data_IF_456450063447
#
_entry.id   IF_456450063447
#
_cell.length_a   1.000
_cell.length_b   1.000
_cell.length_c   1.000
_cell.angle_alpha   90.00
_cell.angle_beta   90.00
_cell.angle_gamma   90.00
#
_symmetry.space_group_name_H-M   'P 1'
#
loop_
_entity.id
_entity.type
_entity.pdbx_description
1 polymer ?
#
# COMPACT_ATOMS: atom_id res chain seq x y z
N UNK A 1 -51.95 -7.79 -22.02
CA UNK A 1 -51.16 -7.48 -23.75
C UNK A 1 -50.64 -8.69 -24.37
N UNK A 2 -51.13 -9.46 -25.43
CA UNK A 2 -51.13 -10.54 -25.92
C UNK A 2 -49.52 -10.47 -26.66
N UNK A 3 -49.05 -11.73 -27.03
CA UNK A 3 -47.87 -12.20 -27.58
C UNK A 3 -47.80 -11.59 -29.17
N UNK A 4 -48.98 -11.00 -29.86
CA UNK A 4 -48.97 -10.26 -30.85
C UNK A 4 -48.66 -8.48 -30.70
N UNK A 5 -49.07 -7.63 -29.11
CA UNK A 5 -48.90 -6.33 -29.58
C UNK A 5 -46.99 -6.44 -29.02
N UNK A 6 -46.92 -7.40 -28.28
CA UNK A 6 -44.97 -7.42 -28.42
C UNK A 6 -44.27 -7.12 -29.39
N UNK A 7 -44.64 -8.00 -30.21
CA UNK A 7 -44.36 -8.49 -31.49
C UNK A 7 -44.31 -6.97 -32.85
N UNK A 8 -45.08 -5.94 -32.69
CA UNK A 8 -45.66 -4.27 -33.39
C UNK A 8 -44.69 -3.81 -32.61
N UNK A 9 -44.47 -3.61 -30.99
CA UNK A 9 -43.88 -3.00 -30.39
C UNK A 9 -42.36 -2.96 -30.35
N UNK A 10 -41.30 -3.91 -31.40
CA UNK A 10 -40.61 -3.89 -31.66
C UNK A 10 -39.96 -3.38 -32.95
N UNK A 11 -41.05 -3.22 -33.71
CA UNK A 11 -40.54 -2.92 -35.28
C UNK A 11 -40.91 -1.72 -35.73
N UNK A 12 -41.38 -0.63 -34.80
CA UNK A 12 -41.60 0.36 -34.59
C UNK A 12 -40.44 1.20 -34.13
N UNK A 13 -39.64 0.28 -33.29
CA UNK A 13 -38.31 1.07 -32.67
C UNK A 13 -37.48 1.54 -34.30
N UNK A 14 -37.36 2.64 -34.59
CA UNK A 14 -36.61 2.89 -35.71
C UNK A 14 -35.07 2.96 -35.58
N UNK A 15 -34.26 2.12 -36.37
CA UNK A 15 -33.02 2.62 -36.44
C UNK A 15 -32.62 4.10 -36.47
N UNK A 16 -31.72 4.89 -35.52
CA UNK A 16 -31.23 5.89 -35.68
C UNK A 16 -30.14 5.63 -35.23
N UNK A 17 -29.23 5.03 -36.33
CA UNK A 17 -27.91 5.32 -36.39
C UNK A 17 -27.18 6.48 -36.26
N UNK A 18 -26.91 7.18 -35.21
CA UNK A 18 -25.97 8.44 -34.91
C UNK A 18 -24.65 7.27 -34.66
N UNK A 19 -24.22 7.44 -35.81
CA UNK A 19 -22.53 7.32 -36.45
C UNK A 19 -21.90 8.50 -35.79
N UNK A 20 -21.87 9.02 -34.52
CA UNK A 20 -20.78 9.88 -34.13
C UNK A 20 -19.83 8.82 -34.49
N UNK A 21 -19.03 9.79 -35.38
CA UNK A 21 -17.74 9.84 -35.87
C UNK A 21 -16.75 10.24 -34.46
N UNK A 22 -16.25 9.43 -33.68
CA UNK A 22 -15.67 9.80 -32.82
C UNK A 22 -13.81 10.06 -33.47
N UNK A 23 -13.77 11.23 -33.69
CA UNK A 23 -12.62 11.51 -34.29
C UNK A 23 -11.53 10.92 -33.16
N UNK A 24 -10.44 10.72 -33.84
CA UNK A 24 -9.24 9.92 -32.85
C UNK A 24 -9.10 11.38 -31.81
N UNK A 25 -9.12 11.25 -31.04
CA UNK A 25 -8.26 12.62 -30.55
C UNK A 25 -6.87 12.04 -30.52
N UNK A 26 -6.02 13.21 -31.83
CA UNK A 26 -4.32 12.62 -31.47
C UNK A 26 -4.28 13.04 -29.79
N UNK A 27 -3.46 11.90 -29.05
CA UNK A 27 -2.63 12.32 -28.12
C UNK A 27 -1.88 13.03 -28.17
N UNK A 28 -2.00 14.29 -27.47
CA UNK A 28 -0.54 15.44 -28.21
C UNK A 28 0.52 14.71 -27.64
N UNK A 29 1.49 15.01 -28.45
CA UNK A 29 2.87 14.06 -28.16
C UNK A 29 3.30 15.08 -27.34
N UNK A 30 3.93 14.16 -26.09
CA UNK A 30 4.37 14.72 -24.97
C UNK A 30 5.56 15.26 -25.44
N UNK A 31 5.28 16.85 -24.72
CA UNK A 31 6.31 17.94 -25.14
C UNK A 31 8.31 16.59 -24.83
N UNK A 32 8.76 17.29 -25.53
CA UNK A 32 10.01 16.91 -26.08
C UNK A 32 10.61 17.28 -24.21
N UNK A 33 11.05 16.31 -23.75
CA UNK A 33 11.54 16.28 -22.08
C UNK A 33 13.58 17.29 -22.82
N UNK A 34 13.48 18.45 -21.61
CA UNK A 34 14.34 19.73 -21.97
C UNK A 34 15.63 18.62 -21.19
N UNK A 35 16.69 19.12 -21.92
CA UNK A 35 18.20 18.90 -21.26
C UNK A 35 18.61 18.95 -19.71
N UNK A 36 18.12 20.02 -19.28
CA UNK A 36 18.10 20.27 -17.93
C UNK A 36 17.11 18.72 -17.26
N UNK A 37 15.90 18.78 -17.68
CA UNK A 37 14.97 17.77 -16.69
C UNK A 37 15.83 16.27 -16.78
N UNK A 38 16.04 15.78 -17.87
CA UNK A 38 16.80 14.68 -18.19
C UNK A 38 18.30 14.49 -17.57
N UNK A 39 19.02 15.79 -17.45
CA UNK A 39 19.82 15.90 -16.16
C UNK A 39 19.86 15.30 -14.71
N UNK A 40 18.63 16.32 -14.45
CA UNK A 40 18.02 16.42 -13.39
C UNK A 40 17.26 14.56 -12.70
N UNK A 41 16.76 14.09 -13.82
CA UNK A 41 16.52 12.41 -13.41
C UNK A 41 17.69 11.93 -14.01
N UNK A 42 18.37 11.87 -14.67
CA UNK A 42 19.83 11.06 -14.00
C UNK A 42 20.60 10.92 -13.22
N UNK A 43 20.52 12.26 -12.30
CA UNK A 43 20.83 12.18 -10.84
C UNK A 43 20.42 11.99 -9.95
N UNK A 44 19.05 11.79 -10.20
CA UNK A 44 18.04 11.21 -9.14
C UNK A 44 17.94 9.56 -9.69
N UNK A 45 17.97 8.98 -10.67
CA UNK A 45 18.11 7.26 -10.63
C UNK A 45 19.90 6.85 -10.05
N UNK A 46 20.61 7.82 -10.08
CA UNK A 46 22.01 7.25 -9.66
C UNK A 46 21.69 7.11 -8.20
N UNK A 47 21.36 8.53 -7.06
CA UNK A 47 21.16 7.91 -6.16
C UNK A 47 20.15 7.32 -5.56
N UNK A 48 18.94 6.98 -6.33
CA UNK A 48 17.88 6.06 -6.17
C UNK A 48 18.56 4.43 -5.90
N UNK A 49 19.41 4.26 -7.24
CA UNK A 49 20.14 3.23 -7.27
C UNK A 49 21.15 2.84 -6.93
N UNK A 50 22.23 4.06 -6.45
CA UNK A 50 23.07 3.56 -4.62
C UNK A 50 22.65 3.26 -3.47
N UNK A 51 21.37 3.94 -3.41
CA UNK A 51 20.81 3.43 -1.83
C UNK A 51 20.74 2.41 -2.05
N UNK A 52 19.59 1.88 -3.19
CA UNK A 52 18.97 0.41 -3.15
C UNK A 52 19.96 -0.86 -3.20
N UNK A 53 21.26 -0.06 -3.68
CA UNK A 53 22.17 -1.77 -3.96
C UNK A 53 23.16 -1.50 -2.65
N UNK A 54 23.30 -0.47 -2.18
CA UNK A 54 24.60 -0.24 -1.46
C UNK A 54 23.97 -0.14 -0.05
N UNK A 55 22.77 0.19 -0.02
CA UNK A 55 21.86 0.49 1.59
C UNK A 55 21.07 -0.52 1.99
N UNK A 56 20.02 -0.52 1.32
CA UNK A 56 18.57 -1.12 2.19
C UNK A 56 18.88 -2.74 1.67
N UNK A 57 19.33 -3.15 0.00
CA UNK A 57 19.69 -4.58 -0.02
C UNK A 57 20.63 -5.44 0.72
N UNK A 58 21.67 -4.86 1.15
CA UNK A 58 22.86 -5.18 1.99
C UNK A 58 22.20 -5.03 3.04
N UNK A 59 21.25 -4.76 3.92
CA UNK A 59 20.82 -4.18 5.19
C UNK A 59 20.22 -5.12 5.53
N UNK A 60 19.29 -5.52 4.71
CA UNK A 60 17.89 -6.67 4.93
C UNK A 60 18.73 -8.28 4.66
N UNK A 61 19.41 -8.39 3.35
CA UNK A 61 20.41 -9.61 3.44
C UNK A 61 21.12 -9.76 4.83
N UNK A 62 21.97 -9.32 5.30
CA UNK A 62 22.81 -9.45 6.31
C UNK A 62 21.90 -10.17 7.70
N UNK A 63 20.68 -9.54 7.54
CA UNK A 63 20.13 -9.38 9.11
C UNK A 63 18.70 -9.83 9.50
N UNK A 64 18.08 -9.81 8.56
CA UNK A 64 16.50 -9.56 8.65
C UNK A 64 15.91 -11.74 9.04
N UNK A 65 17.04 -12.95 8.35
CA UNK A 65 16.79 -13.92 8.96
C UNK A 65 16.70 -14.51 10.32
N UNK A 66 16.07 -14.84 11.38
CA UNK A 66 15.97 -15.68 12.71
C UNK A 66 16.59 -16.83 11.94
N UNK A 67 17.94 -16.74 12.54
CA UNK A 67 18.59 -18.58 12.37
C UNK A 67 18.50 -19.01 13.38
N UNK A 68 17.33 -18.45 14.73
CA UNK A 68 17.72 -20.21 15.91
C UNK A 68 16.22 -20.09 15.89
N UNK A 69 14.85 -19.68 15.02
CA UNK A 69 13.87 -19.71 15.06
C UNK A 69 12.66 -19.79 13.75
N UNK A 70 13.25 -19.37 12.91
CA UNK A 70 13.13 -19.34 11.58
C UNK A 70 12.07 -17.89 11.37
N UNK A 71 11.91 -17.86 10.50
CA UNK A 71 10.98 -15.86 10.09
C UNK A 71 11.99 -14.81 9.77
N UNK A 72 11.48 -14.00 10.39
CA UNK A 72 12.52 -12.90 10.21
C UNK A 72 12.47 -11.71 11.46
N UNK A 73 13.31 -11.70 12.12
CA UNK A 73 13.50 -10.37 12.92
C UNK A 73 13.24 -8.92 12.40
N UNK A 74 12.58 -8.48 13.29
CA UNK A 74 12.46 -6.80 12.36
C UNK A 74 13.32 -5.39 13.45
N UNK A 75 13.47 -5.90 14.62
CA UNK A 75 13.81 -4.83 15.37
C UNK A 75 15.41 -4.31 15.10
N UNK A 76 15.81 -3.12 15.16
CA UNK A 76 16.76 -2.54 14.67
C UNK A 76 17.08 -1.22 15.29
N UNK A 77 18.03 -0.97 15.98
CA UNK A 77 18.70 0.63 16.45
C UNK A 77 19.41 1.48 15.03
N UNK A 78 19.19 2.19 14.89
CA UNK A 78 20.06 3.84 14.68
C UNK A 78 21.45 2.55 13.98
N UNK A 79 21.99 2.17 14.79
CA UNK A 79 23.51 1.48 14.27
C UNK A 79 23.30 0.40 13.22
N UNK A 80 21.86 -0.13 13.11
CA UNK A 80 21.71 -1.41 12.74
C UNK A 80 21.72 -2.75 13.19
N UNK A 81 22.09 -2.60 14.75
CA UNK A 81 21.96 -3.35 15.98
C UNK A 81 21.15 -4.18 15.99
N UNK A 82 20.27 -5.13 16.33
CA UNK A 82 19.46 -6.00 16.53
C UNK A 82 18.67 -5.63 18.03
N UNK A 83 17.62 -5.28 18.32
CA UNK A 83 16.99 -5.13 19.52
C UNK A 83 16.39 -6.58 19.83
N UNK A 84 15.72 -6.28 21.03
CA UNK A 84 14.65 -7.66 21.48
C UNK A 84 13.68 -7.79 20.51
N UNK A 85 13.34 -9.02 20.01
CA UNK A 85 12.18 -9.13 18.99
C UNK A 85 11.62 -10.31 19.44
N UNK A 86 10.23 -9.87 20.88
CA UNK A 86 9.47 -10.92 21.63
C UNK A 86 8.56 -11.40 20.83
N UNK A 87 8.16 -11.18 19.70
CA UNK A 87 7.16 -11.64 19.34
C UNK A 87 7.19 -10.99 17.70
N UNK A 88 6.76 -12.02 16.63
CA UNK A 88 6.84 -11.62 15.15
C UNK A 88 5.03 -11.38 15.00
N UNK A 89 5.08 -10.09 13.63
CA UNK A 89 3.67 -9.34 13.23
C UNK A 89 3.19 -10.11 12.22
N UNK A 90 2.08 -10.65 11.77
CA UNK A 90 2.09 -11.62 10.75
C UNK A 90 2.80 -10.09 8.84
N UNK A 91 2.15 -8.56 9.67
CA UNK A 91 1.96 -8.15 8.34
C UNK A 91 4.05 -7.65 8.34
N UNK A 92 4.68 -7.83 8.98
CA UNK A 92 5.71 -7.99 8.37
C UNK A 92 6.66 -9.10 8.29
N UNK A 93 6.35 -9.66 8.50
CA UNK A 93 6.79 -11.23 8.04
C UNK A 93 6.31 -11.49 6.68
N UNK A 94 5.22 -11.15 6.46
CA UNK A 94 4.90 -10.81 5.29
C UNK A 94 5.77 -9.69 4.24
N UNK A 95 5.43 -8.67 4.56
CA UNK A 95 6.25 -7.90 4.26
C UNK A 95 7.58 -8.37 3.26
N UNK A 96 8.74 -8.83 4.69
CA UNK A 96 9.49 -9.55 4.05
C UNK A 96 9.97 -10.61 3.28
N UNK A 97 9.01 -11.26 3.15
CA UNK A 97 8.51 -12.44 2.26
C UNK A 97 8.32 -12.08 1.10
N UNK A 98 7.18 -10.88 0.70
CA UNK A 98 7.28 -9.51 -0.26
C UNK A 98 8.21 -9.21 -0.87
N UNK A 99 9.00 -8.66 -0.12
CA UNK A 99 10.90 -8.01 -0.32
C UNK A 99 11.50 -9.00 -1.30
N UNK A 100 11.87 -9.90 -0.41
CA UNK A 100 12.97 -10.81 -0.78
C UNK A 100 12.28 -11.79 -2.18
N UNK A 101 10.77 -11.78 -2.48
CA UNK A 101 9.90 -12.51 -3.88
C UNK A 101 10.18 -11.11 -4.88
N UNK A 102 9.70 -10.09 -4.52
CA UNK A 102 10.24 -8.94 -5.13
C UNK A 102 11.73 -8.84 -5.90
N UNK A 103 12.63 -8.84 -4.77
CA UNK A 103 14.40 -9.03 -5.05
C UNK A 103 14.26 -10.36 -6.44
N UNK A 104 13.92 -11.08 -6.24
CA UNK A 104 13.98 -12.51 -7.17
C UNK A 104 13.39 -12.09 -8.51
N UNK A 105 12.11 -11.65 -8.60
CA UNK A 105 11.38 -11.04 -9.48
C UNK A 105 12.37 -10.16 -10.49
N UNK A 106 12.85 -9.18 -10.24
CA UNK A 106 13.35 -7.93 -10.34
C UNK A 106 14.69 -7.95 -10.62
N UNK A 107 15.69 -8.35 -9.92
CA UNK A 107 16.83 -8.96 -10.26
C UNK A 107 17.57 -10.45 -10.14
N UNK A 108 16.97 -11.54 -11.18
CA UNK A 108 17.10 -12.86 -11.04
C UNK A 108 18.29 -13.25 -10.72
N UNK A 109 19.55 -12.48 -10.88
CA UNK A 109 20.68 -12.90 -10.93
C UNK A 109 21.26 -12.68 -9.37
N UNK A 110 19.99 -12.32 -8.45
CA UNK A 110 20.69 -11.98 -7.38
C UNK A 110 20.10 -13.45 -6.45
N UNK A 111 21.40 -13.77 -5.87
CA UNK A 111 21.77 -15.47 -4.97
C UNK A 111 20.39 -15.42 -3.57
N UNK A 112 20.35 -16.05 -3.59
CA UNK A 112 19.47 -16.33 -1.90
C UNK A 112 18.17 -15.94 -1.91
N UNK A 113 17.51 -15.14 -3.00
CA UNK A 113 16.54 -14.37 -2.47
C UNK A 113 15.60 -15.16 -2.81
N UNK A 114 15.29 -16.26 -3.57
CA UNK A 114 14.02 -17.04 -3.43
C UNK A 114 14.14 -18.15 -2.12
N UNK A 115 15.29 -18.49 -1.67
CA UNK A 115 15.40 -19.17 -0.13
C UNK A 115 15.37 -18.23 0.71
N UNK A 116 15.98 -16.77 1.18
CA UNK A 116 14.49 -16.18 1.90
C UNK A 116 13.73 -15.84 1.76
N UNK A 117 12.70 -16.03 0.68
CA UNK A 117 11.67 -15.49 0.60
C UNK A 117 10.93 -17.26 1.42
N UNK A 118 11.30 -18.47 0.73
CA UNK A 118 11.06 -19.52 0.78
C UNK A 118 11.19 -20.05 2.49
N UNK A 119 12.03 -19.66 3.55
CA UNK A 119 11.75 -19.68 4.83
C UNK A 119 11.00 -18.80 5.69
N UNK A 120 10.82 -17.91 5.05
CA UNK A 120 10.31 -16.83 5.44
C UNK A 120 8.18 -17.63 5.57
N UNK A 121 7.70 -18.24 4.31
CA UNK A 121 7.14 -18.70 3.66
C UNK A 121 6.42 -19.72 4.66
N UNK A 122 7.86 -20.52 4.33
CA UNK A 122 7.64 -21.71 6.05
C UNK A 122 7.10 -21.71 7.34
N UNK A 123 7.78 -20.51 7.83
CA UNK A 123 7.44 -19.66 9.11
C UNK A 123 6.14 -19.53 9.29
N UNK A 124 5.67 -18.66 8.35
CA UNK A 124 4.10 -18.17 8.20
C UNK A 124 3.32 -19.37 8.01
N UNK A 125 3.21 -20.35 7.35
CA UNK A 125 2.16 -21.62 7.06
C UNK A 125 2.29 -22.54 8.40
N UNK A 126 3.55 -22.15 8.97
CA UNK A 126 3.58 -23.38 10.26
C UNK A 126 3.45 -22.54 11.49
N UNK A 127 3.61 -21.31 11.24
CA UNK A 127 2.71 -21.10 12.84
C UNK A 127 1.99 -19.72 12.65
N UNK A 128 1.38 -19.13 11.89
CA UNK A 128 0.75 -18.38 12.23
C UNK A 128 -0.77 -18.94 10.87
N UNK A 129 -0.91 -20.04 10.27
CA UNK A 129 -2.02 -20.63 10.16
C UNK A 129 -2.49 -21.05 11.11
N UNK A 130 -4.56 -20.78 11.14
CA UNK A 130 -5.12 -21.42 11.65
C UNK A 130 -5.68 -22.60 11.20
N UNK A 131 -5.20 -23.80 12.04
CA UNK A 131 -5.56 -25.16 11.58
C UNK A 131 -6.92 -25.39 11.67
N UNK A 132 -7.39 -24.44 12.95
CA UNK A 132 -8.81 -24.70 13.20
C UNK A 132 -9.98 -23.61 12.53
N UNK A 133 -9.61 -22.67 12.16
CA UNK A 133 -10.92 -21.60 11.50
C UNK A 133 -10.30 -21.11 10.27
N UNK A 134 -8.70 -21.37 9.73
CA UNK A 134 -8.36 -20.90 8.69
C UNK A 134 -7.75 -19.07 9.01
N UNK A 135 -7.33 -19.14 8.24
CA UNK A 135 -6.57 -17.69 8.05
C UNK A 135 -5.34 -17.17 9.23
N UNK A 136 -5.29 -16.01 9.16
CA UNK A 136 -3.57 -15.92 9.96
C UNK A 136 -3.47 -15.30 11.64
N UNK A 137 -3.16 -15.64 12.59
CA UNK A 137 -3.08 -15.08 13.82
C UNK A 137 -2.52 -13.80 13.35
N UNK A 138 -2.68 -12.93 14.03
CA UNK A 138 -1.90 -11.26 13.85
C UNK A 138 -0.61 -11.55 14.48
N UNK A 139 -0.49 -12.05 15.83
CA UNK A 139 0.96 -12.03 16.25
C UNK A 139 0.95 -13.38 16.47
N UNK A 140 2.78 -14.09 16.58
CA UNK A 140 2.88 -15.33 17.63
C UNK A 140 4.33 -14.70 18.55
N UNK A 141 4.62 -15.43 19.32
CA UNK A 141 5.93 -15.22 20.01
C UNK A 141 7.29 -15.24 19.14
N UNK A 142 8.48 -15.18 19.51
CA UNK A 142 9.35 -15.43 18.70
C UNK A 142 9.52 -16.70 17.47
N UNK A 143 9.38 -18.02 19.03
CA UNK A 143 9.77 -18.91 18.56
C UNK A 143 8.56 -19.86 18.01
N UNK A 144 7.96 -18.86 17.39
CA UNK A 144 6.21 -19.50 16.61
C UNK A 144 4.88 -20.09 17.15
N UNK A 145 5.22 -19.70 18.66
CA UNK A 145 3.84 -20.58 19.83
C UNK A 145 3.09 -18.87 19.73
N UNK A 146 1.84 -19.64 19.99
CA UNK A 146 0.65 -18.61 19.45
C UNK A 146 0.69 -17.56 20.89
N UNK A 147 0.59 -15.96 20.19
CA UNK A 147 0.03 -15.00 21.42
C UNK A 147 -1.16 -14.03 20.68
N UNK A 148 -1.52 -13.73 19.94
CA UNK A 148 -2.54 -12.87 19.22
C UNK A 148 -3.14 -13.66 18.01
N UNK A 149 -3.92 -14.63 18.06
CA UNK A 149 -4.89 -15.51 17.08
C UNK A 149 -6.08 -14.48 16.07
N UNK A 150 -6.22 -13.44 16.52
CA UNK A 150 -7.51 -12.76 16.17
C UNK A 150 -7.11 -12.51 14.52
N UNK A 151 -8.18 -12.05 13.91
CA UNK A 151 -7.97 -12.15 12.41
C UNK A 151 -7.95 -10.43 11.97
N UNK A 152 -6.94 -10.10 11.60
CA UNK A 152 -7.14 -8.39 11.51
C UNK A 152 -7.10 -8.45 9.88
N UNK A 153 -7.84 -8.08 9.39
CA UNK A 153 -8.61 -8.01 8.16
C UNK A 153 -6.99 -7.56 6.71
N UNK A 154 -6.59 -6.18 7.52
CA UNK A 154 -5.38 -5.47 7.26
C UNK A 154 -4.33 -6.84 6.94
N UNK A 155 -3.88 -7.32 8.28
CA UNK A 155 -2.81 -8.47 8.19
C UNK A 155 -3.35 -9.54 7.40
N UNK A 156 -4.16 -10.40 6.78
CA UNK A 156 -4.84 -11.04 5.70
C UNK A 156 -4.40 -10.43 4.89
N UNK A 157 -4.83 -9.17 4.27
CA UNK A 157 -4.49 -8.29 2.99
C UNK A 157 -2.97 -9.07 2.87
N UNK A 158 -2.26 -8.56 3.77
CA UNK A 158 -0.80 -8.65 3.58
C UNK A 158 0.07 -10.59 3.06
N UNK A 159 -1.12 -11.09 3.86
CA UNK A 159 -0.88 -12.25 3.96
C UNK A 159 -0.95 -12.93 2.25
N UNK A 160 -2.10 -12.45 1.24
CA UNK A 160 -2.53 -12.39 0.05
C UNK A 160 -1.25 -11.90 -0.80
N UNK A 161 -1.07 -11.09 -0.41
CA UNK A 161 -0.18 -10.00 -1.32
C UNK A 161 1.37 -10.52 -1.41
N UNK A 162 2.03 -11.39 -0.22
CA UNK A 162 3.22 -11.71 -0.12
C UNK A 162 3.00 -13.09 -0.78
N UNK A 163 2.22 -13.90 -0.51
CA UNK A 163 2.29 -15.35 -0.50
C UNK A 163 1.84 -15.47 -2.19
N UNK A 164 1.46 -14.53 -3.02
CA UNK A 164 1.18 -14.17 -4.65
C UNK A 164 2.51 -14.12 -5.39
N UNK A 165 2.64 -12.68 -4.84
CA UNK A 165 4.82 -12.40 -4.81
C UNK A 165 5.17 -13.34 -4.81
N UNK A 166 5.17 -14.17 -3.76
CA UNK A 166 6.01 -15.35 -3.70
C UNK A 166 5.96 -16.16 -4.76
N UNK A 167 4.37 -17.07 -5.31
CA UNK A 167 4.15 -17.47 -6.09
C UNK A 167 4.73 -17.33 -7.94
N UNK A 168 4.83 -15.95 -8.11
CA UNK A 168 5.01 -15.08 -9.54
C UNK A 168 6.37 -15.20 -8.76
N UNK A 169 7.20 -14.97 -8.15
CA UNK A 169 8.45 -15.13 -8.26
C UNK A 169 9.22 -16.26 -8.18
N UNK A 170 8.36 -17.28 -7.58
CA UNK A 170 9.27 -18.80 -7.54
C UNK A 170 8.45 -19.85 -7.81
N UNK A 171 7.19 -19.98 -8.53
CA UNK A 171 6.36 -20.87 -8.77
C UNK A 171 5.97 -21.97 -7.98
N UNK A 172 6.10 -21.70 -6.65
CA UNK A 172 5.94 -22.68 -5.60
C UNK A 172 4.47 -22.73 -5.51
N UNK A 173 3.54 -23.10 -5.63
CA UNK A 173 1.78 -23.58 -5.74
C UNK A 173 1.53 -23.30 -4.07
N UNK A 174 2.29 -23.21 -3.21
CA UNK A 174 2.04 -22.90 -1.55
C UNK A 174 1.76 -21.80 -1.58
N UNK A 175 2.22 -20.73 -2.37
CA UNK A 175 1.93 -19.25 -2.22
C UNK A 175 0.49 -18.99 -2.71
N UNK A 176 0.44 -19.73 -3.63
CA UNK A 176 -1.52 -19.17 -4.46
C UNK A 176 -2.28 -20.13 -3.77
N UNK A 177 -2.04 -20.99 -3.31
CA UNK A 177 -2.86 -22.29 -2.45
C UNK A 177 -3.07 -21.65 -1.45
N UNK A 178 -2.26 -20.45 -0.43
CA UNK A 178 -3.05 -20.17 0.84
C UNK A 178 -3.24 -18.26 0.62
N UNK A 179 -3.19 -17.50 -0.26
CA UNK A 179 -3.08 -16.48 -0.71
C UNK A 179 -4.77 -16.82 -1.60
N UNK A 180 -5.14 -17.73 -1.95
CA UNK A 180 -6.89 -17.94 -2.73
C UNK A 180 -7.36 -18.74 -1.42
N UNK A 181 -6.37 -19.60 -0.38
CA UNK A 181 -7.82 -19.49 0.54
C UNK A 181 -7.57 -19.09 1.87
N UNK A 182 -7.19 -17.81 2.02
CA UNK A 182 -6.94 -16.62 2.14
C UNK A 182 -8.04 -15.46 1.94
N UNK A 183 -8.29 -15.37 0.38
CA UNK A 183 -8.96 -14.49 -0.23
C UNK A 183 -10.73 -15.25 0.09
N UNK A 184 -11.18 -16.29 0.10
CA UNK A 184 -11.98 -16.97 0.18
C UNK A 184 -12.36 -17.17 1.27
N UNK A 185 -11.50 -16.97 2.60
CA UNK A 185 -12.09 -16.94 4.07
C UNK A 185 -12.43 -15.44 4.02
N UNK A 186 -11.75 -14.54 3.80
CA UNK A 186 -12.32 -13.06 3.73
C UNK A 186 -13.61 -12.72 2.93
N UNK A 187 -13.93 -13.41 1.62
CA UNK A 187 -15.12 -13.44 1.06
C UNK A 187 -16.30 -13.90 1.99
N UNK A 188 -15.67 -15.24 2.67
CA UNK A 188 -16.41 -15.63 3.33
C UNK A 188 -17.19 -15.28 4.82
N UNK A 189 -16.02 -14.85 5.24
CA UNK A 189 -16.37 -14.33 7.22
C UNK A 189 -15.94 -12.64 6.86
N UNK A 190 -14.93 -12.20 6.45
CA UNK A 190 -15.07 -10.72 6.19
C UNK A 190 -15.69 -9.39 6.05
N UNK A 191 -16.02 -9.98 4.45
CA UNK A 191 -17.08 -8.97 3.78
C UNK A 191 -18.41 -8.62 4.50
N UNK A 192 -18.49 -7.54 4.24
CA UNK A 192 -19.94 -7.11 4.99
C UNK A 192 -21.13 -7.13 3.72
N UNK A 193 -21.70 -8.12 3.43
CA UNK A 193 -22.72 -8.35 3.12
C UNK A 193 -24.01 -7.55 2.61
N UNK A 194 -24.26 -6.86 3.51
CA UNK A 194 -25.05 -5.64 4.01
C UNK A 194 -24.80 -4.32 3.20
N UNK A 195 -23.89 -3.89 3.52
CA UNK A 195 -23.24 -2.23 3.17
C UNK A 195 -21.95 -2.84 1.92
N UNK A 196 -21.34 -3.72 1.76
CA UNK A 196 -20.39 -3.80 0.94
C UNK A 196 -19.66 -3.86 1.83
N UNK A 197 -17.99 -3.89 1.22
CA UNK A 197 -16.46 -3.87 1.76
C UNK A 197 -16.26 -4.85 2.76
N UNK A 198 -14.86 -4.54 3.74
CA UNK A 198 -14.93 -5.34 4.91
C UNK A 198 -14.66 -5.03 6.59
N UNK A 199 -15.10 -5.91 7.19
CA UNK A 199 -14.57 -5.45 8.67
C UNK A 199 -12.99 -5.12 8.46
N UNK A 200 -12.73 -4.32 10.13
CA UNK A 200 -11.82 -4.38 9.99
C UNK A 200 -11.14 -5.20 10.78
N UNK A 201 -11.71 -5.77 12.22
CA UNK A 201 -10.72 -6.47 13.20
C UNK A 201 -12.09 -7.38 13.43
N UNK A 202 -11.55 -8.83 13.57
CA UNK A 202 -12.68 -10.10 13.34
C UNK A 202 -11.66 -11.33 14.74
N UNK A 203 -12.49 -11.75 15.51
CA UNK A 203 -12.03 -12.89 16.49
C UNK A 203 -11.23 -13.64 16.10
N UNK A 204 -10.62 -14.80 16.59
CA UNK A 204 -9.88 -15.75 15.87
C UNK A 204 -10.73 -16.49 14.96
N UNK A 205 -12.23 -16.83 15.62
CA UNK A 205 -13.33 -17.54 15.16
C UNK A 205 -13.91 -17.05 13.47
N UNK A 206 -13.76 -15.77 13.50
CA UNK A 206 -14.25 -15.09 12.15
C UNK A 206 -15.75 -14.35 12.95
N UNK A 207 -15.54 -14.61 14.36
CA UNK A 207 -17.02 -13.75 14.98
C UNK A 207 -16.74 -11.83 14.78
N UNK A 208 -17.72 -11.44 14.60
CA UNK A 208 -17.31 -9.76 14.49
C UNK A 208 -16.78 -9.31 16.03
N UNK A 209 -15.50 -8.56 16.39
CA UNK A 209 -15.13 -7.79 17.12
C UNK A 209 -15.87 -6.69 17.91
N UNK A 210 -15.85 -6.16 19.10
CA UNK A 210 -16.34 -5.46 19.81
C UNK A 210 -15.57 -3.99 19.02
N UNK A 211 -17.03 -2.75 19.26
CA UNK A 211 -16.74 -1.42 18.37
C UNK A 211 -15.65 -1.13 19.20
N UNK A 212 -15.83 0.77 18.59
CA UNK A 212 -14.79 2.13 19.34
C UNK A 212 -13.10 1.31 19.18
N UNK A 213 -12.59 1.15 20.12
CA UNK A 213 -10.72 1.15 20.22
C UNK A 213 -10.70 -0.49 19.26
N UNK A 214 -11.20 -1.79 19.89
CA UNK A 214 -11.27 -2.70 18.93
C UNK A 214 -11.56 -3.05 17.71
N UNK A 215 -12.72 -1.66 17.06
CA UNK A 215 -12.20 -1.57 15.15
C UNK A 215 -13.66 -2.35 14.83
N UNK A 216 -14.63 -2.88 15.37
CA UNK A 216 -15.45 -3.92 14.92
C UNK A 216 -16.91 -3.19 14.18
N UNK A 217 -17.11 -1.72 14.62
CA UNK A 217 -17.79 -1.34 14.20
C UNK A 217 -17.56 0.34 13.02
N UNK A 218 -16.15 0.12 12.34
CA UNK A 218 -15.47 0.17 11.48
C UNK A 218 -15.12 0.09 10.50
N UNK A 219 -14.93 0.95 9.67
CA UNK A 219 -13.99 0.48 8.13
C UNK A 219 -13.16 1.54 7.97
N UNK A 220 -11.71 1.31 7.17
CA UNK A 220 -11.10 2.34 7.22
C UNK A 220 -10.19 2.02 5.62
N UNK A 221 -9.82 3.29 5.29
CA UNK A 221 -9.76 3.10 3.68
C UNK A 221 -8.19 2.68 3.75
N UNK A 222 -7.24 2.49 4.51
CA UNK A 222 -5.60 1.63 4.81
C UNK A 222 -6.39 0.27 4.26
N UNK A 223 -7.48 -0.28 5.21
CA UNK A 223 -7.74 -1.56 5.16
C UNK A 223 -8.07 -1.85 3.09
N UNK A 224 -9.27 -1.29 3.11
CA UNK A 224 -9.35 -1.32 1.85
C UNK A 224 -8.36 -1.16 0.33
N UNK A 225 -7.64 0.13 1.14
CA UNK A 225 -6.50 0.31 0.26
C UNK A 225 -5.33 -1.15 -0.49
N UNK A 226 -5.12 -1.64 0.84
CA UNK A 226 -4.26 -2.78 0.81
C UNK A 226 -4.78 -3.96 0.55
N UNK A 227 -6.28 -4.51 0.71
CA UNK A 227 -6.93 -5.37 -0.21
C UNK A 227 -7.12 -5.00 -1.55
N UNK A 228 -6.90 -4.06 -2.18
CA UNK A 228 -7.10 -3.56 -3.65
C UNK A 228 -6.26 -3.85 -3.87
N UNK A 229 -4.28 -3.24 -3.25
CA UNK A 229 -3.20 -3.77 -3.47
C UNK A 229 -3.40 -5.26 -3.64
N UNK A 230 -3.67 -6.40 -2.23
CA UNK A 230 -3.73 -7.85 -2.11
C UNK A 230 -4.30 -8.39 -3.29
N UNK A 231 -5.31 -8.06 -3.99
CA UNK A 231 -6.46 -8.37 -4.73
C UNK A 231 -5.92 -8.51 -6.23
N UNK A 232 -4.81 -7.54 -6.57
CA UNK A 232 -4.13 -7.34 -7.86
C UNK A 232 -3.30 -7.99 -7.89
N UNK A 233 -2.52 -8.68 -6.97
CA UNK A 233 -1.35 -9.11 -6.98
C UNK A 233 -1.87 -10.57 -6.95
N UNK A 234 -2.70 -10.56 -6.57
CA UNK A 234 -3.33 -12.30 -6.53
C UNK A 234 -3.91 -12.27 -8.08
N UNK A 235 -5.03 -11.22 -8.52
CA UNK A 235 -5.35 -11.92 -9.68
C UNK A 235 -4.08 -11.64 -10.81
N UNK A 236 -2.89 -11.36 -10.76
CA UNK A 236 -1.84 -11.49 -11.65
C UNK A 236 -1.47 -12.92 -11.53
N UNK A 237 -1.16 -13.59 -10.26
CA UNK A 237 -1.02 -14.82 -9.98
C UNK A 237 -1.90 -15.66 -10.69
N UNK A 238 -2.77 -15.55 -10.16
CA UNK A 238 -4.12 -16.64 -10.79
C UNK A 238 -4.58 -16.52 -12.12
N UNK A 239 -5.26 -15.50 -12.50
CA UNK A 239 -5.91 -15.20 -13.67
C UNK A 239 -7.04 -15.53 -13.24
N UNK A 240 -7.73 -15.33 -12.26
CA UNK A 240 -9.07 -16.13 -11.82
C UNK A 240 -10.07 -14.74 -11.85
N UNK A 241 -10.97 -14.71 -12.77
CA UNK A 241 -11.80 -14.01 -12.75
C UNK A 241 -13.02 -13.45 -11.56
N UNK A 242 -12.88 -14.27 -10.83
CA UNK A 242 -13.51 -13.91 -9.72
C UNK A 242 -13.04 -12.63 -8.41
N UNK A 243 -11.34 -12.87 -8.67
CA UNK A 243 -10.16 -12.01 -8.09
C UNK A 243 -10.16 -10.91 -8.61
N UNK A 244 -10.25 -11.08 -10.20
CA UNK A 244 -10.66 -9.54 -10.79
C UNK A 244 -12.01 -8.91 -10.34
N UNK A 245 -13.27 -9.51 -10.54
CA UNK A 245 -14.76 -8.76 -9.99
C UNK A 245 -14.46 -8.05 -8.35
N UNK A 246 -13.96 -9.09 -7.87
CA UNK A 246 -13.92 -8.73 -6.52
C UNK A 246 -12.64 -7.30 -6.08
N UNK A 247 -11.28 -7.37 -6.90
CA UNK A 247 -10.52 -6.28 -6.71
C UNK A 247 -11.58 -5.54 -7.64
N UNK A 248 -11.88 -5.07 -8.32
CA UNK A 248 -12.98 -4.32 -9.43
C UNK A 248 -14.17 -3.47 -8.13
N UNK A 249 -14.72 -4.56 -7.38
CA UNK A 249 -15.35 -4.30 -6.25
C UNK A 249 -15.12 -3.14 -5.42
N UNK A 250 -13.88 -3.38 -5.09
CA UNK A 250 -13.39 -2.70 -3.97
C UNK A 250 -13.16 -1.45 -4.47
N UNK A 251 -12.39 -1.61 -5.81
CA UNK A 251 -11.86 0.31 -6.12
C UNK A 251 -13.44 0.55 -6.28
N UNK A 252 -14.31 0.34 -6.94
CA UNK A 252 -15.34 1.06 -6.93
C UNK A 252 -15.79 1.41 -5.37
N UNK A 253 -15.97 0.98 -4.14
CA UNK A 253 -15.98 1.41 -2.92
C UNK A 253 -15.04 2.70 -2.70
N UNK A 254 -13.52 2.51 -2.85
CA UNK A 254 -12.79 3.73 -2.51
C UNK A 254 -13.44 4.87 -3.33
N UNK A 255 -13.49 4.58 -4.69
CA UNK A 255 -14.03 5.81 -5.60
C UNK A 255 -14.72 6.40 -5.19
N UNK A 256 -15.81 5.79 -4.65
CA UNK A 256 -17.49 6.35 -4.69
C UNK A 256 -17.37 6.94 -2.53
N UNK A 257 -17.37 6.02 -1.95
CA UNK A 257 -17.05 6.34 -0.60
C UNK A 257 -16.42 6.57 0.21
N UNK A 258 -15.15 6.41 -0.53
CA UNK A 258 -13.53 6.65 0.65
C UNK A 258 -12.46 7.72 0.42
N UNK A 259 -12.97 8.59 -0.99
CA UNK A 259 -12.17 9.37 -1.61
C UNK A 259 -13.31 10.77 -1.80
N UNK A 260 -12.95 11.65 -1.11
CA UNK A 260 -13.77 13.06 -0.83
C UNK A 260 -13.66 13.70 -2.44
N UNK A 261 -14.69 13.69 -3.12
CA UNK A 261 -14.88 14.49 -4.22
C UNK A 261 -15.18 15.74 -3.82
N UNK A 262 -14.67 17.00 -3.00
CA UNK A 262 -14.75 18.33 -2.87
C UNK A 262 -13.18 18.79 -2.82
N UNK A 263 -12.78 18.17 -1.79
CA UNK A 263 -11.71 18.31 -1.43
C UNK A 263 -10.15 18.02 -2.54
N UNK A 264 -10.40 16.19 -3.05
CA UNK A 264 -10.15 15.37 -3.65
C UNK A 264 -8.95 14.32 -2.90
N UNK A 265 -8.80 14.72 -1.42
CA UNK A 265 -8.42 13.73 -0.42
C UNK A 265 -9.02 12.38 -0.03
N UNK A 266 -8.35 11.46 0.34
CA UNK A 266 -8.77 10.21 0.78
C UNK A 266 -9.39 10.29 2.68
N UNK A 267 -10.57 9.90 2.46
CA UNK A 267 -11.17 9.72 4.02
C UNK A 267 -10.28 8.16 4.65
N UNK A 268 -10.64 8.49 6.12
CA UNK A 268 -9.65 7.26 6.93
C UNK A 268 -10.73 6.69 7.76
N UNK A 269 -11.66 6.93 8.38
CA UNK A 269 -13.01 6.13 8.76
C UNK A 269 -14.43 5.63 8.38
N UNK A 270 -14.82 4.91 8.46
CA UNK A 270 -16.33 5.19 8.71
C UNK A 270 -16.85 4.14 9.04
N UNK A 271 -17.90 4.58 9.76
CA UNK A 271 -19.34 3.50 10.31
C UNK A 271 -19.29 2.19 9.03
N UNK A 272 -20.20 1.14 9.74
CA UNK A 272 -20.06 0.26 8.46
C UNK A 272 -21.05 0.33 6.98
N UNK A 273 -21.46 1.57 6.96
CA UNK A 273 -22.54 1.58 6.21
C UNK A 273 -22.32 3.14 5.37
N UNK A 274 -20.32 3.40 5.71
CA UNK A 274 -19.84 4.56 4.62
C UNK A 274 -20.20 5.99 5.17
N UNK A 275 -20.99 5.97 6.16
CA UNK A 275 -20.69 7.37 6.66
C UNK A 275 -19.61 7.71 7.28
N UNK A 276 -18.33 8.79 6.85
CA UNK A 276 -17.68 9.05 7.10
C UNK A 276 -17.65 9.89 8.64
N UNK A 277 -16.78 9.05 9.82
CA UNK A 277 -16.29 9.55 10.94
C UNK A 277 -14.99 9.71 10.96
N UNK A 278 -14.32 10.66 12.27
CA UNK A 278 -13.32 10.87 12.22
C UNK A 278 -12.48 9.97 12.79
N UNK A 279 -11.29 10.00 12.53
CA UNK A 279 -10.52 8.81 12.88
C UNK A 279 -10.54 8.34 14.52
N UNK A 280 -10.28 7.49 14.72
CA UNK A 280 -9.79 7.18 16.27
C UNK A 280 -8.59 6.21 16.24
N UNK A 281 -7.67 6.33 16.97
CA UNK A 281 -6.63 4.92 17.21
C UNK A 281 -7.89 3.42 17.28
N UNK A 282 -7.42 2.41 16.25
CA UNK A 282 -7.85 1.26 16.69
C UNK A 282 -6.62 0.36 16.62
N UNK A 283 -7.22 -0.77 18.04
CA UNK A 283 -6.33 -1.89 18.53
C UNK A 283 -5.78 -2.53 17.24
N UNK A 284 -4.26 -3.34 17.48
CA UNK A 284 -3.68 -3.59 16.20
C UNK A 284 -3.42 -3.46 15.18
N UNK A 285 -4.08 -1.86 14.92
CA UNK A 285 -2.65 -0.64 13.71
C UNK A 285 -1.73 0.07 14.61
N UNK A 286 -0.92 0.49 13.31
CA UNK A 286 -0.15 1.60 13.39
C UNK A 286 -0.18 2.61 14.80
N UNK A 287 -0.94 3.12 14.41
CA UNK A 287 -2.06 4.26 15.62
C UNK A 287 -2.01 3.48 17.25
N UNK A 288 -2.89 2.67 17.00
CA UNK A 288 -3.22 1.68 18.14
C UNK A 288 -2.86 1.63 18.83
N UNK A 289 -1.42 1.21 18.45
CA UNK A 289 -0.35 0.12 19.14
C UNK A 289 1.09 1.64 19.82
N UNK A 290 0.56 2.30 18.66
CA UNK A 290 1.77 3.73 19.36
C UNK A 290 0.79 4.40 20.23
N UNK A 291 -0.33 4.80 20.12
CA UNK A 291 -0.86 5.83 20.97
C UNK A 291 -2.27 5.23 22.11
N UNK A 292 -2.17 4.06 21.97
CA UNK A 292 -3.27 3.04 22.77
C UNK A 292 -5.08 3.45 22.82
N UNK A 293 -5.59 3.04 23.83
CA UNK A 293 -6.95 3.63 23.61
C UNK A 293 -7.19 4.86 24.58
N UNK A 294 -7.01 6.14 23.79
CA UNK A 294 -7.31 7.38 23.98
C UNK A 294 -8.69 8.12 23.82
N UNK A 295 -8.99 8.49 24.92
CA UNK A 295 -10.04 9.37 24.60
C UNK A 295 -9.83 10.69 24.45
N UNK A 296 -9.23 10.90 22.44
CA UNK A 296 -9.24 12.06 22.27
C UNK A 296 -10.86 12.86 21.38
N UNK A 297 -10.83 13.84 21.61
CA UNK A 297 -11.51 14.53 20.61
C UNK A 297 -11.49 13.73 19.48
N UNK A 298 -12.34 13.33 18.66
CA UNK A 298 -11.73 12.90 17.44
C UNK A 298 -11.97 13.99 15.87
N UNK A 299 -10.50 14.29 15.78
CA UNK A 299 -10.49 15.13 14.53
C UNK A 299 -10.64 14.36 13.29
N UNK A 300 -11.39 14.78 12.44
CA UNK A 300 -11.94 14.66 10.96
C UNK A 300 -10.41 15.20 10.37
N UNK A 301 -9.64 14.20 9.81
CA UNK A 301 -7.99 14.10 8.98
C UNK A 301 -8.33 13.42 7.90
N UNK A 302 -7.28 13.90 7.24
CA UNK A 302 -6.44 13.21 5.76
C UNK A 302 -5.33 13.14 5.95
N UNK A 303 -4.87 11.41 6.01
CA UNK A 303 -3.31 10.99 5.61
C UNK A 303 -2.37 11.28 4.01
N UNK A 304 -1.71 12.14 4.50
CA UNK A 304 -1.17 11.98 2.92
C UNK A 304 -0.66 11.72 1.95
N UNK A 305 0.05 10.67 2.97
CA UNK A 305 0.89 9.38 2.46
C UNK A 305 0.02 8.28 2.08
N UNK A 306 -1.08 8.12 2.74
CA UNK A 306 -2.31 7.22 2.37
C UNK A 306 -3.00 8.07 0.92
N UNK A 307 -3.30 9.31 0.67
CA UNK A 307 -3.64 10.13 -0.53
C UNK A 307 -2.55 9.55 -1.53
N UNK A 308 -1.15 9.78 -1.39
CA UNK A 308 -0.28 9.28 -2.26
C UNK A 308 -0.26 7.77 -2.79
N UNK A 309 -0.49 6.83 -1.86
CA UNK A 309 -0.58 5.79 -1.91
C UNK A 309 -1.33 5.23 -2.82
N UNK A 310 -2.49 5.86 -2.32
CA UNK A 310 -3.78 5.12 -3.04
C UNK A 310 -3.58 5.42 -4.31
N UNK A 311 -3.44 6.62 -5.08
CA UNK A 311 -2.94 7.26 -6.31
C UNK A 311 -2.74 5.97 -7.12
N UNK A 312 -1.13 5.63 -6.52
CA UNK A 312 -0.19 4.87 -7.30
C UNK A 312 -0.59 3.15 -7.45
N UNK A 313 -0.99 2.57 -6.44
CA UNK A 313 -1.89 1.70 -6.24
C UNK A 313 -2.96 1.28 -7.01
N UNK A 314 -3.99 2.25 -7.31
CA UNK A 314 -5.46 2.33 -7.73
C UNK A 314 -5.05 2.70 -9.26
N UNK A 315 -4.19 3.30 -9.76
CA UNK A 315 -3.09 3.20 -11.22
C UNK A 315 -3.10 1.52 -11.63
N UNK A 316 -2.18 1.15 -10.58
CA UNK A 316 -1.87 -0.45 -10.71
C UNK A 316 -2.91 -1.25 -10.91
N UNK A 317 -3.72 -1.52 -10.69
CA UNK A 317 -4.84 -2.09 -10.08
C UNK A 317 -5.74 -1.80 -11.11
N UNK A 318 -6.12 -0.98 -11.81
CA UNK A 318 -6.92 -0.35 -12.75
C UNK A 318 -6.32 -0.71 -14.14
N UNK A 319 -5.06 -0.75 -14.63
CA UNK A 319 -4.11 -1.14 -15.64
C UNK A 319 -4.00 -2.95 -15.36
N UNK A 320 -4.28 -3.79 -14.26
CA UNK A 320 -3.67 -4.89 -14.57
C UNK A 320 -4.91 -5.30 -14.47
N UNK A 321 -6.25 -4.71 -14.54
CA UNK A 321 -7.61 -5.06 -14.45
C UNK A 321 -8.01 -4.81 -15.80
N UNK A 322 -7.46 -4.24 -16.72
CA UNK A 322 -7.76 -3.28 -17.98
C UNK A 322 -9.52 -2.69 -17.87
N UNK A 323 -9.65 -1.98 -17.04
CA UNK A 323 -10.58 -1.03 -16.66
C UNK A 323 -9.88 0.50 -16.52
N UNK A 324 -8.96 1.04 -16.77
CA UNK A 324 -8.92 2.45 -16.19
C UNK A 324 -9.16 3.35 -17.40
N UNK A 325 -9.78 4.55 -17.45
CA UNK A 325 -10.24 5.89 -17.84
C UNK A 325 -10.37 7.09 -16.90
N UNK A 326 -10.84 7.73 -18.22
CA UNK A 326 -10.26 9.03 -17.86
C UNK A 326 -10.59 9.34 -16.85
N UNK A 327 -11.73 9.16 -16.44
CA UNK A 327 -12.64 9.26 -14.68
C UNK A 327 -11.52 9.33 -13.28
N UNK A 328 -10.80 7.78 -13.90
CA UNK A 328 -9.68 7.31 -12.87
C UNK A 328 -8.95 8.31 -12.73
N UNK A 329 -7.85 8.65 -13.68
CA UNK A 329 -7.31 9.50 -14.08
C UNK A 329 -7.20 10.98 -13.05
N UNK A 330 -8.38 11.61 -13.70
CA UNK A 330 -9.36 12.53 -12.46
C UNK A 330 -9.04 12.58 -11.49
N UNK A 331 -8.90 11.32 -10.50
CA UNK A 331 -9.02 10.87 -9.04
C UNK A 331 -7.41 10.97 -8.71
N UNK A 332 -6.58 10.60 -9.61
CA UNK A 332 -5.28 10.61 -9.55
C UNK A 332 -4.73 12.01 -9.35
N UNK A 333 -5.16 12.90 -10.40
CA UNK A 333 -4.49 13.92 -10.20
C UNK A 333 -4.86 14.96 -9.02
N UNK A 334 -6.37 14.79 -8.68
CA UNK A 334 -6.76 15.52 -7.62
C UNK A 334 -5.47 14.44 -6.21
N UNK A 335 -5.35 13.50 -6.00
CA UNK A 335 -5.12 13.01 -4.80
C UNK A 335 -3.43 14.08 -4.61
N UNK A 336 -2.74 13.25 -5.73
CA UNK A 336 -1.74 14.25 -5.71
C UNK A 336 -1.86 15.19 -5.84
N UNK A 337 -2.26 16.28 -6.32
CA UNK A 337 -2.44 18.10 -6.45
C UNK A 337 -3.24 18.52 -4.78
N UNK A 338 -3.54 17.54 -3.69
CA UNK A 338 -3.73 17.81 -2.85
C UNK A 338 -3.02 17.65 -2.03
N UNK A 339 -1.56 16.76 -2.20
CA UNK A 339 -0.82 16.34 -1.67
C UNK A 339 0.49 17.08 -1.70
N UNK A 340 0.55 17.52 -3.25
CA UNK A 340 1.39 18.31 -3.60
C UNK A 340 0.80 20.06 -2.95
N UNK A 341 0.00 20.44 -2.96
CA UNK A 341 -0.67 21.80 -2.40
C UNK A 341 -0.39 21.63 -0.51
N UNK A 342 -1.08 20.68 -0.06
CA UNK A 342 -1.57 21.04 1.41
C UNK A 342 0.15 19.43 2.22
N UNK A 343 0.54 18.64 1.78
CA UNK A 343 1.15 17.74 2.06
C UNK A 343 2.82 18.00 2.11
N UNK A 344 3.14 18.26 0.86
CA UNK A 344 4.44 18.43 0.60
C UNK A 344 5.06 19.67 1.91
N UNK A 345 6.73 19.41 2.56
CA UNK A 345 6.64 20.67 3.47
C UNK A 345 8.21 21.66 2.16
N UNK A 346 7.55 22.47 1.07
CA UNK A 346 8.31 23.45 0.23
C UNK A 346 9.16 23.96 1.28
N UNK A 347 9.07 24.11 2.69
CA UNK A 347 9.63 24.94 3.84
C UNK A 347 11.42 24.30 3.65
N UNK A 348 10.81 23.16 4.60
CA UNK A 348 11.96 22.48 5.05
C UNK A 348 12.25 20.70 4.70
N UNK A 349 12.02 20.60 3.16
CA UNK A 349 11.50 19.55 2.40
C UNK A 349 10.58 18.36 2.90
N UNK A 350 10.03 17.15 2.66
CA UNK A 350 9.50 16.27 3.04
C UNK A 350 7.77 16.16 2.89
N UNK A 351 7.34 15.02 3.52
CA UNK A 351 5.98 15.31 3.65
C UNK A 351 5.62 15.59 4.75
N UNK A 352 4.63 15.63 5.23
CA UNK A 352 3.41 16.12 6.43
C UNK A 352 2.84 14.57 6.75
N UNK A 353 2.69 14.38 8.06
CA UNK A 353 1.95 13.09 8.21
C UNK A 353 -0.11 13.52 7.84
N UNK A 354 -0.39 14.68 8.76
CA UNK A 354 -1.99 14.27 8.56
C UNK A 354 -2.47 15.78 8.90
N UNK A 355 -3.15 16.24 7.99
CA UNK A 355 -4.22 17.63 7.77
C UNK A 355 -5.40 17.36 8.07
N UNK A 356 -6.18 18.39 8.40
CA UNK A 356 -7.38 18.60 8.39
C UNK A 356 -8.33 18.35 7.15
N UNK A 357 -9.06 17.37 7.03
CA UNK A 357 -10.01 17.07 5.84
C UNK A 357 -10.43 17.81 4.73
N UNK A 358 -10.99 19.61 6.14
CA UNK A 358 -11.94 20.41 5.18
C UNK A 358 -10.88 21.44 4.37
N UNK A 359 -10.13 21.24 5.43
CA UNK A 359 -8.71 22.49 4.85
C UNK A 359 -7.85 22.51 3.99
N UNK A 360 -7.34 20.94 4.13
CA UNK A 360 -6.46 20.23 4.12
C UNK A 360 -5.03 20.98 5.01
N UNK A 361 -5.23 21.79 6.25
CA UNK A 361 -3.97 22.47 6.62
C UNK A 361 -3.41 21.51 7.86
N UNK A 362 -1.93 20.66 7.64
CA UNK A 362 -1.11 20.06 8.42
C UNK A 362 -1.19 20.59 9.77
N UNK A 363 -1.60 19.38 10.17
CA UNK A 363 -1.83 19.12 12.05
C UNK A 363 -0.69 18.51 12.82
N UNK A 364 -0.38 17.39 11.54
CA UNK A 364 0.52 16.82 11.88
C UNK A 364 1.85 16.45 11.15
N UNK A 365 2.52 17.77 11.74
CA UNK A 365 4.15 17.53 11.18
C UNK A 365 5.40 17.08 10.97
N UNK A 366 4.96 16.31 11.74
CA UNK A 366 6.27 15.00 12.12
C UNK A 366 6.26 14.15 10.64
N UNK A 367 7.35 14.01 10.33
CA UNK A 367 8.36 13.19 9.19
C UNK A 367 8.31 11.69 9.30
N UNK A 368 7.43 10.89 8.87
CA UNK A 368 7.42 9.50 9.37
C UNK A 368 8.06 8.15 7.63
N UNK A 369 8.79 7.86 7.82
CA UNK A 369 9.58 7.16 6.79
C UNK A 369 8.78 6.55 5.49
N UNK A 370 7.53 5.99 5.46
CA UNK A 370 6.55 5.14 5.14
C UNK A 370 5.67 6.02 4.01
N UNK A 371 5.07 7.53 4.55
CA UNK A 371 4.83 8.44 3.73
C UNK A 371 6.03 8.75 2.80
N UNK A 372 7.30 9.36 2.97
CA UNK A 372 7.94 9.55 1.81
C UNK A 372 8.23 8.24 1.09
N UNK A 373 8.65 7.40 1.38
CA UNK A 373 8.54 6.15 0.46
C UNK A 373 7.38 6.00 -0.56
N UNK A 374 6.50 6.66 -0.04
CA UNK A 374 5.30 6.17 -1.01
C UNK A 374 4.86 7.44 -2.06
N UNK A 375 4.86 8.53 -1.08
CA UNK A 375 5.27 10.07 -2.08
C UNK A 375 5.93 10.08 -2.60
N UNK A 376 7.07 9.50 -2.79
CA UNK A 376 8.46 9.29 -3.90
C UNK A 376 7.65 8.45 -5.37
N UNK A 377 6.91 7.22 -4.88
CA UNK A 377 6.81 6.43 -5.97
C UNK A 377 5.35 7.50 -6.76
N UNK A 378 4.68 7.92 -6.02
CA UNK A 378 3.71 8.26 -7.01
C UNK A 378 3.93 9.55 -7.45
N UNK A 379 4.71 10.26 -6.74
CA UNK A 379 4.95 11.60 -7.54
C UNK A 379 5.41 11.68 -8.96
N UNK A 380 6.40 10.61 -8.80
CA UNK A 380 7.11 9.92 -10.42
C UNK A 380 6.29 9.38 -11.05
N UNK A 381 5.05 8.72 -10.67
CA UNK A 381 4.07 8.02 -11.42
C UNK A 381 3.34 9.15 -12.15
N UNK A 382 2.72 10.14 -11.30
CA UNK A 382 2.32 11.61 -11.63
C UNK A 382 2.94 12.53 -12.40
N UNK A 383 4.24 12.31 -12.42
CA UNK A 383 4.86 12.96 -13.67
C UNK A 383 5.34 12.16 -15.21
N UNK A 384 5.33 10.57 -14.74
CA UNK A 384 5.21 9.57 -15.92
C UNK A 384 3.66 10.22 -16.68
N UNK A 385 2.55 10.02 -15.30
CA UNK A 385 1.48 9.68 -16.35
C UNK A 385 0.63 11.62 -16.92
N UNK A 386 1.38 12.34 -15.97
CA UNK A 386 0.71 14.00 -16.91
C UNK A 386 1.62 15.06 -16.97
N UNK A 387 2.96 14.75 -17.14
CA UNK A 387 4.30 15.58 -17.38
C UNK A 387 4.42 16.96 -17.12
N UNK A 388 3.88 17.14 -15.73
CA UNK A 388 3.46 18.36 -14.76
C UNK A 388 4.84 18.21 -13.70
N UNK A 389 5.54 19.94 -14.18
CA UNK A 389 6.88 19.79 -13.29
C UNK A 389 6.75 20.26 -12.26
N UNK A 390 5.32 20.43 -11.49
CA UNK A 390 5.58 20.27 -10.04
C UNK A 390 5.56 18.77 -8.94
N UNK A 391 5.18 17.78 -9.82
CA UNK A 391 5.28 16.62 -9.42
C UNK A 391 7.03 15.96 -9.56
N UNK A 392 7.24 16.54 -10.26
CA UNK A 392 8.67 16.04 -10.21
C UNK A 392 9.94 17.39 -8.71
N UNK A 393 9.11 17.87 -9.36
CA UNK A 393 9.66 19.54 -7.57
C UNK A 393 9.64 18.63 -6.09
N UNK A 394 8.19 18.40 -6.34
CA UNK A 394 7.77 17.02 -4.95
C UNK A 394 8.86 16.33 -4.66
N UNK A 395 8.99 15.23 -6.06
CA UNK A 395 9.61 14.19 -5.62
C UNK A 395 11.38 14.39 -5.25
N UNK A 396 11.80 15.57 -6.44
CA UNK A 396 12.90 16.23 -5.98
C UNK A 396 13.31 16.91 -4.40
N UNK A 397 12.59 17.75 -3.45
CA UNK A 397 12.28 18.22 -2.39
C UNK A 397 12.22 17.26 -1.22
N UNK A 398 11.09 16.01 -1.55
CA UNK A 398 11.19 14.86 -0.46
C UNK A 398 12.58 13.99 -1.04
N UNK A 399 12.53 13.61 -1.97
CA UNK A 399 14.05 12.73 -1.70
C UNK A 399 15.12 13.49 -1.35
N UNK A 400 15.48 15.02 -1.64
CA UNK A 400 16.47 15.34 -0.41
C UNK A 400 16.24 15.28 0.72
N UNK A 401 15.35 15.46 1.14
CA UNK A 401 14.47 15.19 2.74
C UNK A 401 15.28 14.10 2.69
N UNK A 402 14.94 12.88 2.55
CA UNK A 402 15.18 11.54 2.73
C UNK A 402 16.74 11.56 2.67
N UNK A 403 17.61 12.25 1.39
CA UNK A 403 18.52 11.66 1.63
C UNK A 403 19.86 12.38 2.94
N UNK A 404 19.69 13.52 3.23
CA UNK A 404 19.89 14.76 4.39
C UNK A 404 19.41 14.38 6.03
N UNK A 405 18.22 13.40 6.05
CA UNK A 405 17.93 13.42 7.28
C UNK A 405 17.41 12.11 7.73
N UNK A 406 16.48 11.17 6.79
CA UNK A 406 16.06 9.63 7.24
C UNK A 406 17.20 8.62 7.15
N UNK A 407 18.07 8.52 5.78
CA UNK A 407 18.72 7.48 5.29
C UNK A 407 19.95 7.76 6.86
N UNK A 408 20.58 6.73 7.21
CA UNK A 408 21.89 6.49 7.89
C UNK A 408 22.98 6.20 7.22
N UNK A 409 24.20 6.96 6.84
CA UNK A 409 24.78 6.93 6.59
C UNK A 409 25.98 5.94 7.27
N UNK A 410 26.33 4.74 6.29
CA UNK A 410 27.09 3.47 6.96
C UNK A 410 26.44 2.69 7.02
N UNK A 411 25.12 3.01 7.69
CA UNK A 411 24.01 1.70 7.77
C UNK A 411 22.99 1.52 6.59
N UNK A 412 22.52 2.23 5.97
CA UNK A 412 22.01 1.88 4.57
C UNK A 412 20.54 1.60 5.13
N UNK A 413 20.03 2.26 6.29
CA UNK A 413 18.42 1.97 6.01
C UNK A 413 17.57 3.48 6.56
N UNK A 414 16.37 3.55 6.86
CA UNK A 414 15.81 5.11 7.03
C UNK A 414 15.27 4.71 8.69
N UNK A 415 15.78 6.28 9.60
CA UNK A 415 15.04 6.15 10.32
C UNK A 415 13.17 6.26 10.53
N UNK A 416 12.76 5.99 11.35
CA UNK A 416 11.15 6.05 11.81
C UNK A 416 10.84 7.13 11.74
N UNK A 417 11.35 7.94 12.25
CA UNK A 417 10.52 9.23 12.62
C UNK A 417 11.23 10.34 12.77
N UNK A 418 10.89 11.44 12.14
CA UNK A 418 11.44 12.63 12.37
C UNK A 418 10.48 13.79 12.87
N UNK A 419 11.06 14.95 13.41
CA UNK A 419 10.23 16.19 13.78
C UNK A 419 10.27 16.51 12.29
N UNK A 420 9.99 17.92 12.03
CA UNK A 420 9.52 18.55 10.79
C UNK A 420 10.58 19.07 10.23
N UNK A 421 11.98 19.26 11.22
CA UNK A 421 13.17 19.95 10.83
C UNK A 421 13.64 18.58 10.63
N UNK A 422 13.78 17.62 10.74
CA UNK A 422 14.62 16.30 10.52
C UNK A 422 15.18 15.74 11.96
N UNK A 423 15.06 16.28 12.44
CA UNK A 423 15.64 15.76 14.39
C UNK A 423 15.05 14.41 14.75
N UNK A 424 15.29 13.11 15.02
CA UNK A 424 14.87 11.76 14.55
C UNK A 424 13.85 11.99 16.04
N UNK A 425 13.03 11.49 16.16
CA UNK A 425 11.67 11.75 17.62
C UNK A 425 11.97 10.23 17.90
N UNK A 426 11.77 8.49 16.49
CA UNK A 426 12.19 7.58 16.92
C UNK A 426 13.35 7.36 15.92
N UNK A 427 14.45 7.07 16.12
CA UNK A 427 16.01 6.93 15.14
C UNK A 427 15.76 4.88 15.00
N UNK A 428 15.08 4.19 15.15
CA UNK A 428 14.83 3.09 15.16
C UNK A 428 14.81 3.25 13.58
N UNK A 429 15.22 1.80 12.95
CA UNK A 429 15.53 1.74 11.86
C UNK A 429 14.70 0.68 11.20
N UNK A 430 14.46 -0.41 11.95
CA UNK A 430 13.26 -1.48 12.26
C UNK A 430 12.26 -1.75 13.72
N UNK A 431 11.41 -2.08 13.23
CA UNK A 431 10.34 -2.25 14.36
C UNK A 431 9.45 -3.32 13.76
N UNK A 432 8.01 -3.75 14.82
CA UNK A 432 7.47 -4.43 14.67
C UNK A 432 6.52 -3.60 13.75
N UNK A 433 6.47 -2.74 12.57
CA UNK A 433 5.56 -2.10 11.52
C UNK A 433 6.68 -1.92 10.80
N UNK A 434 7.97 -1.55 10.68
CA UNK A 434 8.87 -1.23 10.05
C UNK A 434 9.89 -2.13 9.50
N UNK A 435 9.65 -2.14 8.35
CA UNK A 435 10.73 -2.93 7.48
C UNK A 435 11.22 -2.58 6.19
N UNK A 436 11.99 -3.17 5.42
CA UNK A 436 12.25 -3.13 3.98
C UNK A 436 10.75 -3.11 2.99
N UNK A 437 9.69 -3.07 3.57
CA UNK A 437 8.72 -2.96 2.22
C UNK A 437 7.96 -1.40 1.76
N UNK A 438 8.05 -0.54 2.54
CA UNK A 438 8.19 0.85 2.11
C UNK A 438 9.13 1.30 1.25
N UNK A 439 10.35 1.44 2.42
CA UNK A 439 11.73 1.84 1.69
C UNK A 439 12.37 1.53 0.60
N UNK A 440 12.19 -0.29 0.56
CA UNK A 440 13.16 -1.14 -0.46
C UNK A 440 11.61 -0.90 -1.86
N UNK A 441 10.31 -0.92 -1.92
CA UNK A 441 9.36 -0.80 -2.52
C UNK A 441 9.60 0.33 -3.32
N UNK A 442 10.27 1.60 -2.20
CA UNK A 442 9.77 2.81 -3.34
C UNK A 442 11.26 3.01 -3.93
N UNK A 443 12.04 2.83 -3.89
CA UNK A 443 13.68 2.53 -4.32
C UNK A 443 13.81 1.71 -5.40
N UNK A 444 12.85 0.31 -5.58
CA UNK A 444 12.88 -0.07 -6.78
C UNK A 444 12.03 0.08 -7.96
N UNK A 445 10.66 0.99 -7.13
CA UNK A 445 9.66 1.57 -8.12
C UNK A 445 9.88 3.21 -8.79
N UNK A 446 10.65 3.40 -7.87
CA UNK A 446 11.10 4.74 -8.36
C UNK A 446 12.34 4.49 -9.33
N UNK A 447 13.21 3.48 -9.09
CA UNK A 447 14.07 2.92 -10.44
C UNK A 447 13.57 2.69 -11.44
N UNK A 448 12.91 2.01 -11.50
CA UNK A 448 12.11 1.32 -12.88
C UNK A 448 11.57 3.11 -13.31
N UNK A 449 10.91 3.90 -12.79
CA UNK A 449 9.82 5.05 -13.42
C UNK A 449 11.37 5.80 -13.67
N UNK A 450 11.94 5.93 -13.09
CA UNK A 450 13.19 7.22 -13.47
C UNK A 450 13.92 6.22 -14.98
N UNK A 451 13.86 5.12 -14.88
CA UNK A 451 14.46 4.41 -16.35
C UNK A 451 13.50 4.51 -17.50
N UNK A 452 12.22 4.19 -17.21
CA UNK A 452 11.30 4.59 -18.22
C UNK A 452 11.18 5.97 -19.02
N UNK A 453 11.34 6.93 -17.56
CA UNK A 453 11.69 8.47 -17.95
C UNK A 453 13.00 8.76 -19.07
N UNK A 454 13.89 7.80 -18.90
CA UNK A 454 15.01 8.19 -20.02
C UNK A 454 15.40 7.48 -20.67
N UNK A 455 14.20 6.59 -21.35
CA UNK A 455 14.55 5.91 -22.54
C UNK A 455 13.40 6.54 -23.33
#
# INVERSE_FOLDING_TARGET
MNQIERREFLKSAGLFTLAAAAAPHALAEAPAMSDATRVTLKGHLATVENHLHNGIIPFWFARALDTQYGGFVTNFDEQGKALPCPEKYVNTQCRLIWWFSTLKRRFPEMPKTAEMASQGVDFLIKNFWDQKYGGFAWKVKRDGSELDPAKIVYGESFCIYALSEYYLATGDKRGLEYASRTFDLLQKYAADTQNGGYYENVNRDWSPEAGGFAGGDRKGLDTHMHLMESFTTLYKASGDDLHRRKLLQVIGLIKEEMTDKATGCGLNQFDLAFSSLPAIPIKRTWNGERLGEKPADPVDTTSYGHNVELEYLMHLALKTANQEGDADRAIYRRLLDHAVKHGVDWEYGGIYRDGLRATGEAIVKEKEFWQHSESLVAFLDGYEQFHEPRYLEAFGKIWQFVQDFMIIKGVGEWRTLLDRQGKPIDPNIGNPWKVSYHTGRSMVECRERLMRLLA
#
